data_IF_879257267542
#
_entry.id   IF_879257267542
#
_cell.length_a   1.000
_cell.length_b   1.000
_cell.length_c   1.000
_cell.angle_alpha   90.00
_cell.angle_beta   90.00
_cell.angle_gamma   90.00
#
_symmetry.space_group_name_H-M   'P 1'
#
loop_
_entity.id
_entity.type
_entity.pdbx_description
1 polymer ?
#
# COMPACT_ATOMS: atom_id res chain seq x y z
N UNK A 1 7.89 8.43 -10.23
CA UNK A 1 6.85 9.53 -10.13
C UNK A 1 7.28 9.65 -8.36
N UNK A 2 7.10 11.48 -8.67
CA UNK A 2 7.52 11.60 -6.69
C UNK A 2 5.97 11.56 -5.61
N UNK A 3 6.71 10.47 -5.18
CA UNK A 3 5.82 10.39 -3.70
C UNK A 3 6.07 11.19 -3.09
N UNK A 4 4.62 11.71 -2.48
CA UNK A 4 4.51 12.94 -1.05
C UNK A 4 4.78 11.56 -0.01
N UNK A 5 5.29 12.20 1.24
CA UNK A 5 5.88 11.42 2.37
C UNK A 5 4.16 10.74 2.82
N UNK A 6 3.27 11.80 2.79
CA UNK A 6 1.70 11.29 3.38
C UNK A 6 1.36 9.60 2.63
N UNK A 7 2.07 9.29 1.34
CA UNK A 7 1.87 8.25 0.90
C UNK A 7 2.24 7.58 1.13
N UNK A 8 3.99 7.38 2.26
CA UNK A 8 4.21 6.13 2.55
C UNK A 8 4.65 6.33 3.93
N UNK A 9 4.07 7.06 4.64
CA UNK A 9 3.13 7.12 5.98
C UNK A 9 2.42 5.89 6.83
N UNK A 10 1.96 5.26 7.45
CA UNK A 10 1.31 3.85 8.09
C UNK A 10 -0.09 4.93 7.58
N UNK A 11 -0.95 3.98 6.83
CA UNK A 11 -2.17 4.06 6.11
C UNK A 11 -2.51 4.49 4.16
N UNK A 12 -1.08 5.54 4.26
CA UNK A 12 -0.81 5.94 2.94
C UNK A 12 -0.77 4.62 1.53
N UNK A 13 -1.42 5.60 0.92
CA UNK A 13 -1.69 4.56 -0.67
C UNK A 13 -0.11 3.33 -0.76
N UNK A 14 0.91 4.09 -1.02
CA UNK A 14 2.43 3.28 -1.35
C UNK A 14 2.36 2.46 0.41
N UNK A 15 2.35 2.75 1.31
CA UNK A 15 2.42 1.68 2.75
C UNK A 15 1.22 0.78 2.40
N UNK A 16 0.28 1.29 1.53
CA UNK A 16 -0.88 0.33 1.90
C UNK A 16 -0.27 -1.03 0.48
N UNK A 17 -0.01 -0.52 -0.43
CA UNK A 17 0.39 -1.12 -1.72
C UNK A 17 1.67 -2.37 -1.00
N UNK A 18 2.84 -1.92 -0.55
CA UNK A 18 3.71 -2.60 -0.44
C UNK A 18 3.33 -2.93 1.18
N UNK A 19 2.48 -3.29 1.89
CA UNK A 19 2.24 -4.12 3.18
C UNK A 19 1.14 -5.19 2.34
N UNK A 20 0.72 -4.56 1.19
CA UNK A 20 -0.48 -5.99 0.95
C UNK A 20 0.07 -6.75 -0.09
N UNK A 21 1.75 -6.51 -0.48
CA UNK A 21 2.35 -7.30 -1.21
C UNK A 21 3.43 -8.22 -0.42
N UNK A 22 3.70 -7.57 1.02
CA UNK A 22 3.88 -7.35 1.70
C UNK A 22 3.52 -9.17 2.76
N UNK A 23 2.56 -8.95 3.18
CA UNK A 23 1.53 -9.80 3.48
C UNK A 23 0.88 -11.12 2.39
N UNK A 24 1.28 -10.99 0.77
CA UNK A 24 1.06 -11.38 -0.18
C UNK A 24 -0.78 -11.53 -0.82
N UNK A 25 -1.24 -10.38 -0.07
CA UNK A 25 -2.57 -9.84 -0.60
C UNK A 25 -2.28 -9.49 -1.82
N UNK A 26 -3.42 -10.13 -2.69
CA UNK A 26 -3.82 -9.84 -3.90
C UNK A 26 -3.86 -7.99 -3.66
N UNK A 27 -3.57 -7.17 -5.11
CA UNK A 27 -3.40 -5.87 -5.16
C UNK A 27 -5.20 -5.32 -5.09
N UNK A 28 -5.43 -4.68 -3.97
CA UNK A 28 -6.38 -4.00 -3.62
C UNK A 28 -6.32 -2.50 -3.93
N UNK A 29 -5.83 -2.13 -4.47
CA UNK A 29 -6.49 0.05 -4.16
C UNK A 29 -7.23 0.70 -3.21
N UNK A 30 -6.05 0.65 -2.31
CA UNK A 30 -7.19 1.35 -0.65
C UNK A 30 -5.94 2.01 0.03
N UNK A 31 -6.56 3.20 1.01
CA UNK A 31 -5.61 4.15 1.97
C UNK A 31 -6.38 3.89 3.12
N UNK A 32 -6.08 4.22 4.19
CA UNK A 32 -6.37 4.65 5.74
C UNK A 32 -5.88 6.05 6.15
N UNK A 33 -6.89 7.42 5.73
CA UNK A 33 -6.25 8.79 5.84
C UNK A 33 -5.71 9.13 7.40
N UNK A 34 -6.53 8.16 8.37
CA UNK A 34 -6.09 8.56 9.69
C UNK A 34 -5.23 7.42 10.29
N UNK A 35 -4.61 6.68 9.27
CA UNK A 35 -3.38 5.61 9.48
C UNK A 35 -4.27 3.92 9.83
N UNK A 36 -3.74 2.79 9.31
CA UNK A 36 -4.33 1.91 9.38
C UNK A 36 -5.08 1.47 10.67
N UNK A 37 -6.46 0.69 10.40
CA UNK A 37 -7.48 0.30 11.45
C UNK A 37 -7.99 1.20 11.78
N UNK A 38 -7.61 2.85 11.92
CA UNK A 38 -8.22 4.03 12.15
C UNK A 38 -9.14 4.49 11.46
N UNK A 39 -10.69 3.83 11.58
CA UNK A 39 -11.24 4.52 10.83
C UNK A 39 -11.75 3.76 9.59
N UNK A 40 -12.67 4.00 8.75
CA UNK A 40 -12.99 3.48 7.17
C UNK A 40 -12.08 3.22 6.20
N UNK A 41 -12.05 2.73 5.33
CA UNK A 41 -10.81 2.54 4.02
C UNK A 41 -11.25 3.17 3.27
N UNK A 42 -10.46 4.19 2.39
CA UNK A 42 -10.91 4.89 1.37
C UNK A 42 -10.39 3.94 0.07
N UNK A 43 -11.61 3.28 -0.58
CA UNK A 43 -11.41 2.64 -1.85
C UNK A 43 -11.66 3.41 -3.30
N UNK A 44 -12.29 4.33 -3.11
CA UNK A 44 -12.58 4.97 -4.18
C UNK A 44 -11.54 6.15 -4.66
N UNK A 45 -10.26 5.69 -5.15
CA UNK A 45 -9.58 6.19 -5.65
C UNK A 45 -9.52 6.65 -6.83
N UNK A 46 -8.36 7.91 -7.09
CA UNK A 46 -8.52 8.41 -8.88
C UNK A 46 -7.59 7.67 -8.98
N UNK A 47 -7.48 7.81 -10.64
CA UNK A 47 -6.12 6.77 -11.67
C UNK A 47 -5.00 7.11 -10.65
N UNK A 48 -4.42 8.67 -10.35
CA UNK A 48 -3.18 8.97 -10.10
C UNK A 48 -3.35 8.39 -8.89
N UNK A 49 -4.18 8.04 -7.53
CA UNK A 49 -3.66 7.43 -6.50
C UNK A 49 -3.94 5.49 -6.72
N UNK A 50 -4.12 5.43 -7.38
CA UNK A 50 -4.32 4.02 -7.96
C UNK A 50 -2.51 3.60 -7.96
N UNK A 51 -2.39 4.53 -8.89
CA UNK A 51 -0.89 4.51 -9.65
C UNK A 51 0.09 4.65 -8.33
N UNK A 52 0.06 5.09 -7.20
CA UNK A 52 0.71 5.64 -5.90
C UNK A 52 1.08 4.02 -5.41
N UNK A 53 -0.68 3.83 -4.96
CA UNK A 53 -0.63 2.61 -4.49
C UNK A 53 -0.18 1.35 -5.47
N UNK A 54 -0.31 1.00 -6.37
CA UNK A 54 0.72 0.07 -7.14
C UNK A 54 2.16 0.50 -7.27
N UNK A 55 2.71 1.21 -7.16
CA UNK A 55 4.08 1.98 -6.78
C UNK A 55 4.78 1.01 -6.27
N UNK A 56 4.24 1.20 -4.89
CA UNK A 56 4.39 0.57 -3.35
C UNK A 56 4.18 -0.95 -3.92
N UNK A 57 3.17 -1.40 -4.18
CA UNK A 57 3.18 -2.77 -4.12
C UNK A 57 4.32 -3.70 -5.45
N UNK A 58 4.52 -2.65 -6.31
CA UNK A 58 5.43 -3.10 -6.86
C UNK A 58 6.99 -3.23 -6.56
N UNK A 59 7.14 -2.51 -6.23
CA UNK A 59 8.44 -2.27 -5.47
C UNK A 59 8.74 -2.95 -4.27
N UNK A 60 7.75 -3.83 -3.65
CA UNK A 60 7.66 -4.60 -2.80
C UNK A 60 7.74 -5.82 -3.26
N UNK A 61 7.18 -6.21 -4.23
CA UNK A 61 7.36 -7.29 -5.17
C UNK A 61 8.75 -7.53 -6.15
N UNK A 62 9.49 -6.47 -6.33
CA UNK A 62 10.60 -6.79 -7.11
C UNK A 62 11.88 -6.41 -5.87
N UNK A 63 11.71 -6.12 -4.40
CA UNK A 63 12.25 -6.05 -3.65
C UNK A 63 12.32 -8.31 -2.78
N UNK A 64 10.93 -8.93 -3.34
CA UNK A 64 10.89 -10.08 -2.81
C UNK A 64 10.90 -10.13 -1.11
N UNK A 65 10.26 -8.73 -1.02
CA UNK A 65 9.97 -8.52 0.58
C UNK A 65 9.11 -9.13 1.13
N UNK A 66 8.72 -10.72 1.25
CA UNK A 66 7.40 -10.95 1.41
C UNK A 66 7.68 -11.40 3.76
N UNK A 67 6.59 -11.28 3.90
CA UNK A 67 6.16 -11.93 5.39
C UNK A 67 6.17 -13.38 5.10
N UNK A 68 7.51 -14.06 6.31
CA UNK A 68 8.06 -14.77 6.75
C UNK A 68 6.69 -15.40 7.49
N UNK A 69 6.04 -16.61 7.17
CA UNK A 69 5.03 -16.80 8.17
C UNK A 69 5.75 -18.33 9.32
N UNK A 70 7.08 -18.65 9.05
CA UNK A 70 7.22 -19.98 9.41
C UNK A 70 6.84 -21.25 8.90
N UNK A 71 7.62 -22.01 9.33
CA UNK A 71 6.82 -23.46 9.08
C UNK A 71 6.18 -24.04 10.23
#
# INVERSE_FOLDING_TARGET
MIIAEKHKNNGGLYDRGSADSYYQRGAKPHCYPNGTYNGPAVTNLTDHEKKIYMEGYNDNEADGHFKDWGE
#
